data_IF_476912726830
#
_entry.id   IF_476912726830
#
_cell.length_a   1.000
_cell.length_b   1.000
_cell.length_c   1.000
_cell.angle_alpha   90.00
_cell.angle_beta   90.00
_cell.angle_gamma   90.00
#
_symmetry.space_group_name_H-M   'P 1'
#
loop_
_entity.id
_entity.type
_entity.pdbx_description
1 polymer ?
#
# COMPACT_ATOMS: atom_id res chain seq x y z
N UNK A 1 25.73 11.84 16.86
CA UNK A 1 24.18 11.72 16.05
C UNK A 1 24.15 10.91 14.63
N UNK A 2 24.76 10.30 13.90
CA UNK A 2 24.62 9.90 12.66
C UNK A 2 24.70 8.33 12.68
N UNK A 3 24.99 8.10 13.48
CA UNK A 3 25.18 6.50 13.71
C UNK A 3 23.31 6.24 14.29
N UNK A 4 22.95 6.86 14.41
CA UNK A 4 21.24 6.62 14.72
C UNK A 4 20.01 6.25 13.57
N UNK A 5 20.18 7.19 12.62
CA UNK A 5 20.07 7.91 11.55
C UNK A 5 20.19 7.03 10.54
N UNK A 6 21.37 6.24 10.39
CA UNK A 6 22.06 4.55 9.35
C UNK A 6 21.25 3.19 10.12
N UNK A 7 21.18 3.66 11.60
CA UNK A 7 20.73 2.36 12.30
C UNK A 7 19.28 2.09 11.62
N UNK A 8 18.04 3.01 11.59
CA UNK A 8 16.72 3.21 11.12
C UNK A 8 16.43 3.16 9.61
N UNK A 9 17.40 3.24 9.30
CA UNK A 9 17.16 3.49 7.39
C UNK A 9 17.47 1.79 7.65
N UNK A 10 18.86 0.86 7.75
CA UNK A 10 18.52 -0.14 7.94
C UNK A 10 17.93 -0.96 8.52
N UNK A 11 17.27 -0.84 9.42
CA UNK A 11 16.10 -1.48 9.80
C UNK A 11 14.59 -1.13 9.36
N UNK A 12 14.44 -0.30 8.59
CA UNK A 12 13.02 -0.18 7.82
C UNK A 12 13.36 -0.75 6.50
N UNK A 13 14.66 -0.87 5.69
CA UNK A 13 14.79 -1.16 4.65
C UNK A 13 14.93 -3.16 4.81
N UNK A 14 15.27 -3.45 5.86
CA UNK A 14 15.87 -4.75 6.32
C UNK A 14 13.76 -5.60 6.68
N UNK A 15 13.19 -4.64 7.11
CA UNK A 15 11.97 -4.98 6.92
C UNK A 15 11.16 -5.14 6.50
N UNK A 16 11.54 -4.30 4.88
CA UNK A 16 10.82 -4.37 3.56
C UNK A 16 11.08 -5.40 3.15
N UNK A 17 12.13 -5.84 3.01
CA UNK A 17 12.57 -7.13 2.59
C UNK A 17 11.87 -8.55 3.34
N UNK A 18 11.90 -8.49 4.60
CA UNK A 18 11.14 -9.21 5.57
C UNK A 18 9.89 -10.04 5.15
N UNK A 19 9.01 -8.58 4.79
CA UNK A 19 7.48 -8.30 4.43
C UNK A 19 7.51 -9.66 2.46
N UNK A 20 8.51 -9.12 1.99
CA UNK A 20 8.06 -10.08 0.71
C UNK A 20 8.52 -11.40 0.74
N UNK A 21 9.55 -11.84 2.22
CA UNK A 21 9.77 -12.86 1.96
C UNK A 21 8.78 -13.73 2.23
N UNK A 22 7.74 -13.44 3.34
CA UNK A 22 7.08 -13.72 4.10
C UNK A 22 5.97 -13.94 3.33
N UNK A 23 5.30 -12.89 2.59
CA UNK A 23 4.58 -12.92 1.38
C UNK A 23 4.65 -14.53 0.84
N UNK A 24 6.05 -14.62 0.51
CA UNK A 24 6.29 -15.34 -0.57
C UNK A 24 5.93 -16.67 0.02
N UNK A 25 6.44 -17.24 1.40
CA UNK A 25 6.23 -18.62 2.05
C UNK A 25 5.30 -19.57 1.79
N UNK A 26 3.99 -18.34 2.08
CA UNK A 26 2.94 -19.02 1.93
C UNK A 26 2.15 -19.57 0.70
N UNK A 27 2.66 -18.78 -0.76
CA UNK A 27 2.52 -19.38 -2.02
C UNK A 27 2.99 -20.02 -2.05
N UNK A 28 3.73 -21.29 -1.60
CA UNK A 28 4.95 -22.28 -2.28
C UNK A 28 4.62 -23.69 -2.90
N UNK A 29 3.04 -23.60 -3.02
CA UNK A 29 2.66 -25.26 -4.35
C UNK A 29 2.50 -24.96 -5.30
N UNK A 30 2.84 -23.65 -6.41
CA UNK A 30 2.90 -23.71 -8.03
C UNK A 30 4.10 -22.93 -8.32
N UNK A 31 5.07 -23.31 -7.48
CA UNK A 31 6.42 -21.78 -7.64
C UNK A 31 7.09 -21.71 -8.75
N UNK A 32 7.73 -22.66 -8.82
CA UNK A 32 9.10 -22.85 -9.57
C UNK A 32 9.09 -21.83 -11.32
N UNK A 33 8.25 -21.55 -11.89
CA UNK A 33 8.84 -20.85 -13.15
C UNK A 33 7.91 -19.45 -12.55
N UNK A 34 7.26 -19.07 -12.10
CA UNK A 34 7.07 -17.56 -11.83
C UNK A 34 8.18 -17.33 -10.81
N UNK A 35 8.64 -17.93 -10.20
CA UNK A 35 9.97 -17.84 -8.88
C UNK A 35 11.20 -16.46 -9.81
N UNK A 36 11.02 -17.51 -11.43
CA UNK A 36 12.43 -17.03 -11.66
C UNK A 36 11.69 -15.70 -12.42
N UNK A 37 10.80 -15.22 -12.88
CA UNK A 37 10.52 -14.00 -13.45
C UNK A 37 10.21 -13.34 -12.13
N UNK A 38 10.34 -13.47 -10.91
CA UNK A 38 9.63 -12.82 -9.63
C UNK A 38 11.36 -12.25 -9.22
N UNK A 39 12.06 -12.96 -8.93
CA UNK A 39 13.05 -13.37 -8.46
C UNK A 39 14.16 -11.99 -9.69
N UNK A 40 13.79 -12.06 -10.69
CA UNK A 40 14.27 -11.20 -11.91
C UNK A 40 13.93 -9.92 -12.06
N UNK A 41 12.68 -9.47 -11.44
CA UNK A 41 11.61 -8.49 -11.34
C UNK A 41 12.01 -7.87 -10.02
N UNK A 42 12.27 -8.44 -8.87
CA UNK A 42 12.94 -7.99 -7.76
C UNK A 42 14.46 -7.28 -8.13
N UNK A 43 15.53 -8.24 -8.37
CA UNK A 43 16.32 -7.76 -8.62
C UNK A 43 16.78 -6.47 -9.77
N UNK A 44 15.95 -6.21 -10.85
CA UNK A 44 15.82 -5.06 -11.71
C UNK A 44 15.20 -4.09 -11.13
N UNK A 45 14.28 -4.26 -9.85
CA UNK A 45 13.33 -3.45 -8.57
C UNK A 45 14.86 -2.71 -8.24
N UNK A 46 15.23 -3.56 -6.96
CA UNK A 46 17.01 -3.28 -6.78
C UNK A 46 17.55 -2.38 -7.15
N UNK A 47 17.80 -2.65 -8.92
CA UNK A 47 19.08 -2.05 -9.89
C UNK A 47 18.17 -0.46 -10.11
N UNK A 48 17.13 -0.71 -10.10
CA UNK A 48 16.25 0.66 -10.28
C UNK A 48 16.66 1.58 -9.43
N UNK A 49 16.16 1.00 -7.96
CA UNK A 49 16.33 1.54 -6.95
C UNK A 49 17.58 2.15 -6.09
N UNK A 50 18.90 1.27 -6.94
CA UNK A 50 19.96 1.72 -6.80
C UNK A 50 20.92 2.63 -7.83
N UNK A 51 20.70 2.65 -8.66
CA UNK A 51 21.12 3.18 -9.89
C UNK A 51 20.78 4.87 -10.41
N UNK A 52 19.63 5.86 -9.51
CA UNK A 52 19.20 6.79 -8.97
C UNK A 52 19.79 7.33 -8.36
N UNK A 53 20.00 8.66 -8.36
CA UNK A 53 20.51 9.76 -7.43
C UNK A 53 19.55 10.37 -6.92
N UNK A 54 18.69 10.28 -7.68
CA UNK A 54 16.85 11.14 -7.98
C UNK A 54 16.27 9.78 -6.19
N UNK A 55 16.64 8.87 -6.08
CA UNK A 55 16.11 8.00 -4.95
C UNK A 55 16.37 8.73 -3.53
N UNK A 56 16.73 9.73 -3.10
CA UNK A 56 17.26 9.95 -1.83
C UNK A 56 15.70 10.79 -1.42
N UNK A 57 14.96 11.41 -2.40
CA UNK A 57 13.88 12.13 -2.23
C UNK A 57 12.66 11.25 -2.30
N UNK A 58 12.90 10.52 -3.08
CA UNK A 58 11.21 9.81 -3.00
C UNK A 58 11.32 8.48 -2.19
N UNK A 59 12.05 8.30 -1.28
CA UNK A 59 12.39 7.16 0.12
C UNK A 59 12.48 8.26 1.08
N UNK A 60 12.81 9.51 0.94
CA UNK A 60 12.62 10.03 2.19
C UNK A 60 11.16 10.72 2.49
N UNK A 61 10.92 10.60 1.19
CA UNK A 61 9.11 10.91 1.50
C UNK A 61 8.32 10.17 1.39
N UNK A 62 8.93 8.79 1.04
CA UNK A 62 8.05 8.04 1.40
C UNK A 62 7.33 7.72 2.43
N UNK A 63 7.97 7.43 3.42
CA UNK A 63 7.90 7.13 4.52
C UNK A 63 6.72 8.16 5.26
N UNK A 64 6.62 9.24 4.67
CA UNK A 64 5.48 10.72 4.91
C UNK A 64 4.65 10.22 4.31
N UNK A 65 4.49 10.07 3.17
CA UNK A 65 3.49 9.56 2.86
C UNK A 65 2.88 8.01 3.12
N UNK A 66 3.26 7.29 3.64
CA UNK A 66 2.76 5.53 4.18
C UNK A 66 2.25 5.73 5.26
N UNK A 67 2.80 6.96 6.41
CA UNK A 67 2.92 7.57 7.63
C UNK A 67 1.10 7.97 7.60
N UNK A 68 0.67 9.40 6.29
CA UNK A 68 -0.22 9.72 6.05
C UNK A 68 -1.29 8.82 5.23
N UNK A 69 -1.23 7.95 4.53
CA UNK A 69 -2.01 7.02 3.62
C UNK A 69 -2.71 5.89 5.09
N UNK A 70 -1.68 5.70 5.98
CA UNK A 70 -1.97 4.56 7.05
C UNK A 70 -2.97 5.57 8.12
N UNK A 71 -2.49 6.53 8.25
CA UNK A 71 -3.44 7.04 9.81
C UNK A 71 -5.11 7.49 8.53
N UNK A 72 -4.90 7.66 7.21
CA UNK A 72 -6.25 7.86 6.71
C UNK A 72 -6.97 6.87 6.39
N UNK A 73 -6.44 5.60 6.65
CA UNK A 73 -6.71 4.00 6.42
C UNK A 73 -7.10 3.89 7.47
N UNK A 74 -6.23 3.76 8.57
CA UNK A 74 -7.13 3.95 10.00
C UNK A 74 -8.26 4.47 10.66
N UNK A 75 -8.66 5.59 10.01
CA UNK A 75 -9.58 6.45 10.71
C UNK A 75 -10.78 5.48 9.57
N UNK A 76 -10.29 5.30 8.46
CA UNK A 76 -11.85 4.44 7.49
C UNK A 76 -11.88 3.63 8.38
N UNK A 77 -11.68 2.53 8.59
CA UNK A 77 -11.20 0.90 9.05
C UNK A 77 -11.81 1.01 10.27
N UNK A 78 -11.56 1.59 11.18
CA UNK A 78 -11.64 1.72 12.47
C UNK A 78 -13.27 2.04 12.70
N UNK A 79 -13.98 2.39 11.97
CA UNK A 79 -15.29 2.93 12.02
C UNK A 79 -16.20 1.90 11.45
N UNK A 80 -16.03 0.97 10.77
CA UNK A 80 -16.61 -0.06 10.05
C UNK A 80 -15.75 -1.78 10.46
N UNK A 81 -14.72 -1.35 11.74
CA UNK A 81 -14.83 -2.37 12.48
C UNK A 81 -13.48 -3.00 11.79
N UNK A 82 -13.01 -2.80 10.77
CA UNK A 82 -11.87 -3.98 10.10
C UNK A 82 -10.49 -3.92 11.13
N UNK A 83 -9.90 -5.05 11.32
CA UNK A 83 -8.40 -5.09 11.75
C UNK A 83 -7.46 -4.94 11.30
N UNK A 84 -6.45 -4.68 11.52
CA UNK A 84 -4.81 -5.35 10.50
C UNK A 84 -4.77 -6.67 10.25
N UNK A 85 -4.02 -6.98 9.60
CA UNK A 85 -3.28 -8.59 9.43
C UNK A 85 -2.24 -8.23 10.64
N UNK A 86 -1.87 -9.72 11.59
CA UNK A 86 -0.84 -10.30 12.36
C UNK A 86 0.35 -10.61 11.52
N UNK A 87 0.66 -9.92 10.86
CA UNK A 87 1.76 -10.04 10.06
C UNK A 87 2.99 -9.35 9.84
N UNK A 88 4.34 -9.73 9.88
CA UNK A 88 5.11 -8.72 9.87
C UNK A 88 5.81 -7.43 8.65
N UNK A 89 4.07 -7.10 8.26
CA UNK A 89 4.05 -5.98 7.04
C UNK A 89 4.37 -4.75 7.91
N UNK A 90 4.55 -3.81 6.62
CA UNK A 90 4.81 -2.20 6.88
C UNK A 90 2.96 -2.15 7.17
N UNK A 91 2.84 -0.96 8.32
CA UNK A 91 1.72 -0.91 8.98
C UNK A 91 0.40 -0.77 7.91
N UNK A 92 0.88 0.03 6.98
CA UNK A 92 -0.01 0.81 5.81
C UNK A 92 -0.42 -0.80 5.04
N UNK A 93 0.56 -1.98 4.51
CA UNK A 93 -0.26 -3.25 4.55
C UNK A 93 -0.62 -3.92 5.11
N UNK A 94 -0.58 -3.98 6.07
CA UNK A 94 -1.32 -4.48 7.78
C UNK A 94 -2.95 -4.31 6.90
N UNK A 95 -2.72 -3.01 7.38
CA UNK A 95 -4.45 -2.21 6.97
C UNK A 95 -5.18 -2.45 6.03
N UNK A 96 -4.19 -2.37 4.41
CA UNK A 96 -4.88 -2.31 3.66
C UNK A 96 -5.08 -4.16 3.45
N UNK A 97 -4.18 -4.95 3.67
CA UNK A 97 -4.52 -6.46 3.27
C UNK A 97 -5.37 -6.70 4.20
N UNK A 98 -5.77 -6.39 5.95
CA UNK A 98 -6.76 -6.94 6.46
C UNK A 98 -8.33 -5.91 6.03
N UNK A 99 -7.65 -4.67 5.12
CA UNK A 99 -9.27 -4.41 4.40
C UNK A 99 -9.86 -5.22 3.49
N UNK A 100 -8.73 -5.57 2.37
CA UNK A 100 -8.75 -6.39 0.90
C UNK A 100 -9.47 -7.95 1.15
N UNK A 101 -8.76 -8.67 2.57
CA UNK A 101 -9.13 -9.78 3.10
C UNK A 101 -10.85 -9.81 4.02
N UNK A 102 -11.19 -9.01 4.74
CA UNK A 102 -12.10 -8.61 5.29
C UNK A 102 -13.64 -8.26 3.76
N UNK A 103 -13.14 -7.92 3.18
CA UNK A 103 -13.88 -7.27 1.66
C UNK A 103 -14.11 -8.45 0.96
N UNK A 104 -13.23 -9.17 0.51
CA UNK A 104 -12.88 -10.38 -0.17
C UNK A 104 -13.94 -11.79 0.70
N UNK A 105 -13.68 -11.94 2.00
CA UNK A 105 -14.77 -12.45 2.21
C UNK A 105 -16.79 -11.85 2.71
N UNK A 106 -16.36 -11.21 2.23
CA UNK A 106 -17.86 -10.41 3.11
C UNK A 106 -17.91 -9.18 2.14
N UNK A 107 -18.13 -8.90 0.88
CA UNK A 107 -18.83 -8.02 0.15
C UNK A 107 -19.38 -6.65 0.77
N UNK A 108 -20.82 -7.44 1.68
CA UNK A 108 -21.31 -6.30 2.59
C UNK A 108 -20.14 -5.08 2.95
N UNK A 109 -18.96 -5.52 3.18
CA UNK A 109 -17.65 -4.37 3.67
C UNK A 109 -17.91 -2.96 2.35
N UNK A 110 -18.23 -3.48 1.76
CA UNK A 110 -18.12 -1.79 0.39
C UNK A 110 -19.32 -1.25 0.91
N UNK A 111 -20.88 -2.01 1.40
CA UNK A 111 -22.09 -1.00 1.79
C UNK A 111 -21.93 -0.49 3.35
N UNK A 112 -20.61 -0.90 3.72
CA UNK A 112 -20.34 -0.40 5.25
C UNK A 112 -19.80 0.36 5.05
N UNK A 113 -18.40 0.44 4.16
CA UNK A 113 -17.88 1.86 4.04
C UNK A 113 -19.01 2.59 3.01
N UNK A 114 -19.81 2.31 2.52
CA UNK A 114 -20.91 3.73 1.54
C UNK A 114 -21.24 4.29 2.67
N UNK A 115 -21.92 3.81 3.70
CA UNK A 115 -22.37 3.85 4.60
C UNK A 115 -21.53 5.26 5.99
N UNK A 116 -20.25 4.70 6.00
CA UNK A 116 -19.39 4.85 6.81
C UNK A 116 -19.25 6.89 6.14
N UNK A 117 -18.62 6.90 4.88
CA UNK A 117 -18.49 8.03 3.88
C UNK A 117 -20.16 8.64 3.77
N UNK A 118 -20.87 8.19 3.60
CA UNK A 118 -22.20 9.01 3.50
C UNK A 118 -22.62 9.82 5.25
N UNK A 119 -22.44 9.41 6.02
CA UNK A 119 -22.74 9.47 7.95
C UNK A 119 -21.81 10.16 8.71
N UNK A 120 -20.33 10.08 8.30
CA UNK A 120 -19.35 10.84 8.68
C UNK A 120 -18.27 11.62 7.70
N UNK A 121 -18.35 12.87 7.83
CA UNK A 121 -17.62 13.47 7.10
C UNK A 121 -16.12 13.73 6.97
N UNK A 122 -15.89 12.92 8.33
CA UNK A 122 -14.45 12.81 8.89
C UNK A 122 -13.89 11.43 7.73
N UNK A 123 -14.50 10.53 8.01
CA UNK A 123 -14.36 9.31 7.36
C UNK A 123 -14.56 9.56 5.28
N UNK A 124 -15.47 10.34 5.16
CA UNK A 124 -15.46 11.17 4.07
C UNK A 124 -14.36 11.71 3.50
N UNK A 125 -13.48 12.94 3.98
CA UNK A 125 -12.57 13.20 3.90
C UNK A 125 -11.56 12.36 3.88
N UNK A 126 -10.83 11.73 5.08
CA UNK A 126 -10.10 10.76 5.01
C UNK A 126 -9.64 9.78 4.00
N UNK A 127 -11.24 9.41 3.39
CA UNK A 127 -11.38 8.49 2.09
C UNK A 127 -10.91 9.28 0.72
N UNK A 128 -11.42 10.56 0.50
CA UNK A 128 -10.75 11.54 -0.19
C UNK A 128 -8.94 11.72 -0.03
N UNK A 129 -8.85 11.91 1.34
CA UNK A 129 -7.41 12.22 0.92
C UNK A 129 -6.65 11.19 0.45
N UNK A 130 -7.54 9.93 1.28
CA UNK A 130 -6.40 8.91 0.97
C UNK A 130 -6.26 8.61 -0.53
N UNK A 131 -7.47 8.61 -1.36
CA UNK A 131 -7.56 8.36 -2.36
C UNK A 131 -6.62 9.53 -3.73
N UNK A 132 -6.64 10.64 -3.48
CA UNK A 132 -5.90 12.02 -3.81
C UNK A 132 -4.54 11.74 -3.53
N UNK A 133 -3.51 10.89 -2.43
CA UNK A 133 -2.35 10.83 -2.17
C UNK A 133 -1.83 9.98 -2.60
N UNK A 134 -2.30 8.73 -2.58
CA UNK A 134 -2.09 7.23 -3.30
C UNK A 134 -1.95 7.56 -4.42
N UNK A 135 -3.23 8.38 -5.18
CA UNK A 135 -2.93 8.34 -6.74
C UNK A 135 -1.81 9.47 -6.82
N UNK A 136 -1.45 10.23 -6.53
CA UNK A 136 -0.46 11.25 -6.80
C UNK A 136 0.82 10.51 -6.49
N UNK A 137 0.97 9.97 -5.56
CA UNK A 137 1.84 8.88 -5.36
C UNK A 137 2.22 8.56 -6.70
N UNK A 138 1.48 7.48 -7.58
CA UNK A 138 1.63 6.71 -8.16
C UNK A 138 1.70 7.47 -9.71
N UNK A 139 1.25 8.76 -9.73
CA UNK A 139 1.57 9.53 -10.87
C UNK A 139 3.33 9.70 -10.85
N UNK A 140 3.37 10.36 -9.62
CA UNK A 140 5.17 10.39 -9.49
C UNK A 140 5.93 9.84 -9.47
N UNK A 141 5.67 8.30 -8.99
CA UNK A 141 6.39 7.31 -9.48
C UNK A 141 6.05 7.14 -10.78
N UNK A 142 5.50 7.14 -11.86
CA UNK A 142 4.86 7.04 -13.19
C UNK A 142 6.23 7.77 -13.67
N UNK A 143 6.00 9.24 -13.41
CA UNK A 143 7.47 10.11 -14.02
C UNK A 143 8.72 9.98 -13.54
N UNK A 144 8.79 8.91 -12.48
CA UNK A 144 10.44 8.88 -11.75
C UNK A 144 10.99 7.05 -12.50
N UNK A 145 9.75 6.43 -12.67
CA UNK A 145 10.02 5.07 -12.83
C UNK A 145 9.89 4.95 -14.76
N UNK A 146 10.85 4.67 -15.16
CA UNK A 146 11.17 4.70 -16.76
C UNK A 146 10.92 3.18 -17.69
N UNK A 147 10.67 2.44 -16.57
CA UNK A 147 10.76 1.24 -16.61
C UNK A 147 9.11 0.53 -16.09
N UNK A 148 8.30 1.31 -16.00
CA UNK A 148 7.24 1.02 -14.97
C UNK A 148 6.82 -0.17 -14.76
N UNK A 149 8.05 -0.71 -13.74
CA UNK A 149 8.20 -1.89 -13.30
C UNK A 149 7.63 -1.92 -11.52
N UNK A 150 7.86 -0.46 -10.94
CA UNK A 150 7.06 0.14 -9.49
C UNK A 150 6.14 0.46 -9.84
N UNK A 151 5.40 1.32 -10.80
CA UNK A 151 4.25 1.56 -11.01
C UNK A 151 3.16 0.45 -10.85
N UNK A 152 3.77 -0.47 -11.78
CA UNK A 152 2.96 -1.01 -11.82
C UNK A 152 2.71 -2.55 -10.64
N UNK A 153 3.48 -2.59 -9.90
CA UNK A 153 3.63 -3.04 -8.82
C UNK A 153 2.62 -2.67 -7.42
N UNK A 154 2.79 -1.36 -7.89
CA UNK A 154 1.97 -0.29 -6.94
C UNK A 154 0.64 -0.94 -7.34
N UNK A 155 0.24 -0.63 -8.64
CA UNK A 155 -0.87 -0.11 -8.86
C UNK A 155 -1.76 -1.49 -9.14
N UNK A 156 -1.08 -2.26 -9.25
CA UNK A 156 -1.78 -3.78 -9.44
C UNK A 156 -1.44 -4.82 -8.05
N UNK A 157 -1.20 -3.84 -7.41
CA UNK A 157 -1.25 -4.25 -5.94
C UNK A 157 -2.01 -3.88 -4.77
N UNK A 158 -1.55 -4.35 -3.54
CA UNK A 158 -2.31 -3.42 -2.68
C UNK A 158 -3.04 -1.97 -2.54
N UNK A 159 -2.41 -1.40 -2.74
CA UNK A 159 -2.49 -0.02 -2.93
C UNK A 159 -3.19 0.51 -3.86
N UNK A 160 -3.25 0.07 -5.41
CA UNK A 160 -4.49 -0.20 -6.26
C UNK A 160 -5.67 -0.52 -6.35
N UNK A 161 -5.51 -1.70 -5.46
CA UNK A 161 -6.95 -2.01 -4.48
C UNK A 161 -7.43 -1.81 -3.88
N UNK A 162 -6.79 -1.07 -3.12
CA UNK A 162 -7.07 -0.21 -2.11
C UNK A 162 -7.81 0.85 -2.67
N UNK A 163 -7.25 1.95 -3.38
CA UNK A 163 -7.68 2.90 -4.13
C UNK A 163 -8.94 2.56 -5.04
N UNK A 164 -9.29 1.80 -5.72
CA UNK A 164 -10.36 1.14 -6.01
C UNK A 164 -11.67 1.16 -5.69
N UNK A 165 -11.21 0.44 -4.23
CA UNK A 165 -12.21 -0.11 -3.34
C UNK A 165 -12.81 1.21 -3.18
N UNK A 166 -12.06 1.92 -2.63
CA UNK A 166 -12.40 3.23 -1.59
C UNK A 166 -12.89 4.21 -2.23
N UNK A 167 -12.18 4.29 -4.06
CA UNK A 167 -13.52 5.33 -4.88
C UNK A 167 -14.97 4.50 -5.30
N UNK A 168 -14.97 3.40 -5.11
CA UNK A 168 -15.91 2.58 -5.50
C UNK A 168 -17.21 2.79 -4.31
N UNK A 169 -16.27 2.84 -3.04
CA UNK A 169 -17.76 3.41 -1.84
C UNK A 169 -18.26 5.02 -2.06
N UNK A 170 -17.07 5.48 -2.25
CA UNK A 170 -17.32 6.91 -2.24
C UNK A 170 -18.21 7.33 -3.76
N UNK A 171 -18.14 6.75 -4.59
CA UNK A 171 -19.15 6.86 -5.67
C UNK A 171 -20.21 6.57 -5.24
N UNK A 172 -20.50 5.04 -4.73
CA UNK A 172 -21.89 4.66 -4.20
C UNK A 172 -22.05 5.61 -3.13
N UNK A 173 -21.63 6.48 -2.31
CA UNK A 173 -21.96 7.21 -1.15
C UNK A 173 -22.42 8.48 -1.40
N UNK A 174 -22.22 8.84 -2.85
CA UNK A 174 -22.72 10.20 -3.49
C UNK A 174 -23.71 9.79 -4.54
N UNK A 175 -24.35 8.91 -4.95
CA UNK A 175 -25.01 8.32 -5.59
C UNK A 175 -26.11 8.23 -4.64
N UNK A 176 -27.23 8.51 -4.88
CA UNK A 176 -28.36 8.49 -3.50
C UNK A 176 -28.46 9.43 -2.60
#
# INVERSE_FOLDING_TARGET
MNYEIFSIISAGFGFLLFLVSIFLIKRTSLLNKKLNTLTATIVKMQNTLKSKEATNTIVQNSEIIYQDLLQQLIAITSVIGIKQRETPEHPLWQWAGGLMDEYSKNPYVLEQMRQAIKLDSAVARATETYIEHASNFLNHLTETDSDGLLVSAFSDGLLGQTITLLTQARQLATSN
#
